data_IF_149329929459
#
_entry.id   IF_149329929459
#
_cell.length_a   1.000
_cell.length_b   1.000
_cell.length_c   1.000
_cell.angle_alpha   90.00
_cell.angle_beta   90.00
_cell.angle_gamma   90.00
#
_symmetry.space_group_name_H-M   'P 1'
#
loop_
_entity.id
_entity.type
_entity.pdbx_description
1 polymer ?
#
# COMPACT_ATOMS: atom_id res chain seq x y z
N UNK A 1 -35.55 4.51 -35.31
CA UNK A 1 -35.72 3.00 -34.00
C UNK A 1 -34.14 2.80 -34.01
N UNK A 2 -33.87 3.16 -32.48
CA UNK A 2 -32.68 3.10 -31.77
C UNK A 2 -32.57 1.42 -31.48
N UNK A 3 -31.65 1.19 -32.05
CA UNK A 3 -31.19 -0.70 -31.52
C UNK A 3 -30.14 -0.68 -30.08
N UNK A 4 -31.09 -0.97 -29.45
CA UNK A 4 -30.97 -1.45 -28.00
C UNK A 4 -29.77 -2.68 -28.31
N UNK A 5 -28.34 -2.03 -27.66
CA UNK A 5 -27.46 -2.91 -27.72
C UNK A 5 -27.04 -3.56 -26.28
N UNK A 6 -27.64 -4.27 -26.10
CA UNK A 6 -27.22 -5.32 -25.03
C UNK A 6 -26.64 -6.19 -25.47
N UNK A 7 -25.28 -6.62 -25.45
CA UNK A 7 -24.35 -7.42 -25.09
C UNK A 7 -24.36 -8.02 -24.01
N UNK A 8 -24.51 -9.28 -24.54
CA UNK A 8 -24.47 -10.45 -23.89
C UNK A 8 -22.97 -10.62 -22.51
N UNK A 9 -23.29 -10.90 -21.44
CA UNK A 9 -22.24 -10.65 -20.19
C UNK A 9 -21.29 -11.39 -20.57
N UNK A 10 -20.90 -12.55 -21.34
CA UNK A 10 -19.90 -13.27 -22.34
C UNK A 10 -19.26 -12.69 -23.07
N UNK A 11 -20.12 -12.02 -24.27
CA UNK A 11 -19.45 -11.31 -25.11
C UNK A 11 -19.10 -10.33 -24.40
N UNK A 12 -19.48 -8.96 -23.46
CA UNK A 12 -18.34 -8.16 -22.60
C UNK A 12 -17.47 -8.57 -21.81
N UNK A 13 -17.03 -9.88 -21.21
CA UNK A 13 -16.30 -10.20 -20.89
C UNK A 13 -15.10 -10.57 -22.07
N UNK A 14 -15.47 -11.42 -22.77
CA UNK A 14 -14.32 -11.13 -24.35
C UNK A 14 -13.94 -9.93 -24.84
N UNK A 15 -14.57 -9.16 -24.49
CA UNK A 15 -14.37 -8.05 -25.48
C UNK A 15 -13.12 -6.89 -24.26
N UNK A 16 -13.51 -7.27 -23.14
CA UNK A 16 -13.23 -6.70 -22.03
C UNK A 16 -11.53 -7.37 -21.44
N UNK A 17 -11.39 -8.44 -22.32
CA UNK A 17 -9.98 -9.75 -21.72
C UNK A 17 -9.32 -9.21 -23.29
N UNK A 18 -9.71 -8.90 -24.43
CA UNK A 18 -9.00 -8.57 -25.23
C UNK A 18 -8.67 -7.11 -25.50
N UNK A 19 -9.11 -6.24 -24.44
CA UNK A 19 -8.82 -4.58 -24.95
C UNK A 19 -8.48 -3.97 -23.61
N UNK A 20 -8.17 -5.37 -22.54
CA UNK A 20 -7.84 -4.52 -21.55
C UNK A 20 -6.49 -4.19 -21.32
N UNK A 21 -5.77 -2.92 -21.41
CA UNK A 21 -4.53 -2.56 -21.07
C UNK A 21 -4.39 -1.86 -19.47
N UNK A 22 -3.21 -2.04 -18.54
CA UNK A 22 -2.80 -1.59 -17.54
C UNK A 22 -2.85 -0.22 -18.05
N UNK A 23 -3.05 1.08 -17.21
CA UNK A 23 -2.46 2.28 -17.38
C UNK A 23 -1.77 2.48 -16.36
N UNK A 24 -0.62 1.93 -16.39
CA UNK A 24 0.41 2.39 -15.55
C UNK A 24 1.13 3.96 -15.44
N UNK A 25 1.05 4.43 -14.79
CA UNK A 25 2.28 5.73 -14.13
C UNK A 25 3.65 5.77 -14.56
N UNK A 26 4.25 6.73 -15.31
CA UNK A 26 5.28 6.58 -15.12
C UNK A 26 6.28 6.45 -14.33
N UNK A 27 5.78 6.79 -12.73
CA UNK A 27 6.72 6.87 -11.61
C UNK A 27 5.29 6.32 -10.87
N UNK A 28 5.55 5.23 -9.83
CA UNK A 28 4.84 4.57 -8.79
C UNK A 28 5.67 4.82 -7.33
N UNK A 29 5.21 4.56 -6.43
CA UNK A 29 5.44 4.57 -5.39
C UNK A 29 4.47 4.37 -4.33
N UNK A 30 4.46 2.81 -3.37
CA UNK A 30 3.42 2.49 -2.85
C UNK A 30 3.45 3.48 -1.91
N UNK A 31 4.29 3.80 -0.80
CA UNK A 31 4.20 5.10 0.12
C UNK A 31 3.47 6.33 -0.06
N UNK A 32 4.08 6.84 -1.00
CA UNK A 32 3.55 8.14 -1.89
C UNK A 32 2.27 8.08 -2.16
N UNK A 33 1.91 7.07 -3.05
CA UNK A 33 0.83 6.73 -4.24
C UNK A 33 -0.82 6.10 -3.40
N UNK A 34 0.09 5.42 -2.26
CA UNK A 34 -1.47 4.76 -1.38
C UNK A 34 -1.77 5.07 -0.35
N UNK A 35 -0.11 5.05 0.87
CA UNK A 35 -0.62 5.33 1.86
C UNK A 35 -0.48 6.52 2.44
N UNK A 36 0.57 7.46 2.10
CA UNK A 36 0.22 9.42 1.83
C UNK A 36 -1.64 9.68 1.94
N UNK A 37 -1.46 9.02 0.50
CA UNK A 37 -3.38 9.20 0.44
C UNK A 37 -4.33 9.27 1.00
N UNK A 38 -3.90 7.86 1.46
CA UNK A 38 -5.22 7.80 2.59
C UNK A 38 -5.21 8.02 4.22
N UNK A 39 -3.55 8.68 4.37
CA UNK A 39 -2.95 9.35 5.80
C UNK A 39 -3.62 10.96 5.55
N UNK A 40 -3.78 11.64 4.29
CA UNK A 40 -4.93 12.51 4.18
C UNK A 40 -5.97 12.59 5.15
N UNK A 41 -6.63 11.70 5.64
CA UNK A 41 -7.52 11.59 6.65
C UNK A 41 -6.94 11.05 7.64
N UNK A 42 -6.19 11.82 8.55
CA UNK A 42 -5.64 11.21 10.24
C UNK A 42 -6.62 10.57 10.78
N UNK A 43 -7.45 10.06 10.42
CA UNK A 43 -8.24 8.91 11.26
C UNK A 43 -8.22 7.75 10.80
N UNK A 44 -8.21 8.11 9.69
CA UNK A 44 -8.47 6.28 8.98
C UNK A 44 -7.31 5.41 9.64
N UNK A 45 -8.65 4.06 9.82
CA UNK A 45 -7.23 3.57 10.30
C UNK A 45 -6.73 2.41 9.44
N UNK A 46 -5.32 2.09 9.57
CA UNK A 46 -4.70 0.78 8.78
C UNK A 46 -4.26 -0.55 9.79
N UNK A 47 -4.17 -0.29 10.45
CA UNK A 47 -4.22 -1.70 10.78
C UNK A 47 -4.32 -1.61 12.69
N UNK A 48 -4.60 -2.91 13.41
CA UNK A 48 -5.00 -2.98 14.44
C UNK A 48 -3.79 -3.91 14.72
N UNK A 49 -3.52 -3.85 15.85
CA UNK A 49 -2.41 -5.25 16.31
C UNK A 49 -2.40 -5.22 17.81
N UNK A 50 -2.55 -6.70 17.58
CA UNK A 50 -2.98 -7.51 19.64
C UNK A 50 -1.73 -8.09 19.34
N UNK A 51 -1.28 -7.25 21.38
CA UNK A 51 0.21 -8.40 21.78
C UNK A 51 -0.40 -9.63 22.04
N UNK A 52 0.83 -10.35 22.26
CA UNK A 52 0.68 -11.89 22.24
C UNK A 52 0.24 -12.56 23.74
N UNK A 53 -0.71 -11.34 24.49
CA UNK A 53 -1.11 -11.54 25.47
C UNK A 53 -2.85 -11.69 25.20
N UNK A 54 -3.20 -10.86 24.06
CA UNK A 54 -4.21 -10.84 23.71
C UNK A 54 -5.54 -9.49 23.97
N UNK A 55 -4.71 -9.16 25.25
CA UNK A 55 -5.28 -8.03 25.96
C UNK A 55 -5.13 -6.43 25.55
N UNK A 56 -4.25 -6.27 24.86
CA UNK A 56 -3.54 -5.00 24.32
C UNK A 56 -3.70 -4.60 22.73
N UNK A 57 -4.84 -4.24 22.04
CA UNK A 57 -4.99 -3.66 21.27
C UNK A 57 -4.30 -2.55 21.06
N UNK A 58 -4.06 -2.34 19.87
CA UNK A 58 -3.47 -0.69 19.25
C UNK A 58 -3.73 -0.33 17.96
N UNK A 59 -4.31 0.30 18.01
CA UNK A 59 -5.04 0.97 16.65
C UNK A 59 -4.00 2.10 15.98
N UNK A 60 -3.55 1.65 14.81
CA UNK A 60 -2.36 2.49 13.69
C UNK A 60 -3.06 2.79 12.77
N UNK A 61 -3.27 4.68 12.21
CA UNK A 61 -3.92 5.23 11.38
C UNK A 61 -2.88 5.09 10.72
N UNK A 62 -3.43 5.63 8.77
CA UNK A 62 -2.58 5.58 7.75
C UNK A 62 -1.48 6.79 8.25
N UNK A 63 -1.61 7.87 8.64
CA UNK A 63 -0.90 9.02 9.06
C UNK A 63 0.01 8.39 9.86
N UNK A 64 0.07 7.37 11.16
CA UNK A 64 0.83 6.73 12.04
C UNK A 64 2.06 6.22 11.28
N UNK A 65 1.62 5.45 10.32
CA UNK A 65 2.55 4.24 9.53
C UNK A 65 3.04 5.28 8.39
N UNK A 66 2.29 6.40 7.79
CA UNK A 66 3.32 7.89 6.98
C UNK A 66 4.53 8.21 7.73
N UNK A 67 4.12 8.54 8.71
CA UNK A 67 5.03 9.21 9.80
C UNK A 67 6.63 8.63 10.09
N UNK A 68 5.97 7.08 10.82
CA UNK A 68 7.02 6.29 11.05
C UNK A 68 7.95 5.80 10.03
N UNK A 69 7.08 5.16 8.68
CA UNK A 69 7.38 4.75 7.73
C UNK A 69 8.99 5.81 6.90
N UNK A 70 8.55 6.99 6.79
CA UNK A 70 9.18 8.31 6.60
C UNK A 70 10.24 8.31 7.21
N UNK A 71 10.45 8.19 8.53
CA UNK A 71 11.31 8.15 10.13
C UNK A 71 12.42 7.04 9.54
N UNK A 72 12.14 6.07 9.15
CA UNK A 72 12.77 4.52 9.14
C UNK A 72 13.19 4.85 7.61
N UNK A 73 13.00 5.01 6.68
CA UNK A 73 13.43 5.55 4.96
C UNK A 73 14.35 7.03 5.25
N UNK A 74 14.70 7.50 6.38
CA UNK A 74 15.38 8.34 6.26
C UNK A 74 16.31 8.12 7.59
N UNK A 75 16.33 7.04 8.57
CA UNK A 75 17.04 6.39 8.71
C UNK A 75 18.18 5.82 7.63
N UNK A 76 17.97 4.83 7.04
CA UNK A 76 18.32 3.84 5.80
C UNK A 76 18.97 5.26 4.80
N UNK A 77 18.54 5.80 4.37
CA UNK A 77 19.37 6.77 3.51
C UNK A 77 20.45 7.78 4.38
N UNK A 78 20.69 7.55 6.10
CA UNK A 78 21.75 8.10 6.33
C UNK A 78 22.59 7.17 6.40
N UNK A 79 21.73 5.99 6.99
CA UNK A 79 22.98 4.86 6.69
C UNK A 79 24.00 4.80 5.13
N UNK A 80 23.45 5.11 4.22
CA UNK A 80 23.93 5.18 2.75
C UNK A 80 23.14 4.20 2.14
N UNK A 81 21.98 3.25 2.61
CA UNK A 81 21.13 3.01 1.66
C UNK A 81 20.37 3.73 0.41
N UNK A 82 20.88 3.02 -0.80
CA UNK A 82 20.07 3.82 -1.91
C UNK A 82 19.12 2.48 -2.76
N UNK A 83 18.66 3.25 -4.11
CA UNK A 83 17.77 3.03 -4.55
C UNK A 83 18.38 1.82 -5.36
N UNK A 84 18.46 0.54 -5.21
CA UNK A 84 18.45 -0.79 -5.57
C UNK A 84 19.31 -1.59 -4.92
N UNK A 85 19.71 -1.10 -3.90
CA UNK A 85 20.39 -1.85 -2.52
C UNK A 85 19.51 -3.08 -2.32
N UNK A 86 19.49 -4.58 -1.64
CA UNK A 86 19.01 -5.45 -1.08
C UNK A 86 18.52 -5.61 0.40
N UNK A 87 18.08 -4.91 0.96
CA UNK A 87 17.41 -5.32 2.10
C UNK A 87 16.57 -6.38 3.17
N UNK A 88 17.23 -7.41 3.96
CA UNK A 88 16.40 -8.68 4.42
C UNK A 88 15.85 -8.12 5.80
N UNK A 89 14.76 -8.02 6.07
CA UNK A 89 14.01 -7.73 6.92
C UNK A 89 13.16 -9.12 7.69
N UNK A 90 13.63 -9.18 8.86
CA UNK A 90 13.08 -10.56 9.94
C UNK A 90 12.72 -9.61 10.68
N UNK A 91 11.40 -9.86 11.10
CA UNK A 91 10.57 -9.23 11.94
C UNK A 91 9.31 -10.34 12.43
N UNK A 92 9.06 -10.82 13.34
CA UNK A 92 7.49 -11.13 13.78
C UNK A 92 6.25 -10.24 13.32
N UNK A 93 5.16 -11.32 13.40
CA UNK A 93 4.08 -9.96 12.75
C UNK A 93 3.92 -8.96 14.08
N UNK A 94 4.29 -8.03 13.52
CA UNK A 94 4.02 -6.53 15.05
C UNK A 94 4.14 -5.38 13.80
N UNK A 95 3.23 -4.34 13.92
CA UNK A 95 3.23 -3.04 13.43
C UNK A 95 4.75 -2.69 12.65
N UNK A 96 5.60 -2.67 13.12
CA UNK A 96 7.17 -2.38 12.68
C UNK A 96 6.88 -2.79 11.73
N UNK A 97 6.97 -4.03 10.98
CA UNK A 97 6.98 -4.87 9.90
C UNK A 97 6.40 -4.06 8.89
N UNK A 98 5.26 -3.69 8.46
CA UNK A 98 4.73 -2.79 7.99
C UNK A 98 5.59 -0.98 7.62
N UNK A 99 6.00 -0.60 8.58
CA UNK A 99 7.10 0.23 8.72
C UNK A 99 7.81 0.32 7.95
N UNK A 100 8.40 -0.77 7.85
CA UNK A 100 9.67 -1.25 7.24
C UNK A 100 9.71 -1.49 5.76
N UNK A 101 8.47 -2.23 5.65
CA UNK A 101 7.75 -2.84 3.94
C UNK A 101 7.59 -1.23 3.36
N UNK A 102 6.99 -0.62 3.89
CA UNK A 102 6.44 1.09 3.49
C UNK A 102 7.67 2.06 3.19
N UNK A 103 8.91 2.12 4.00
CA UNK A 103 9.67 2.95 4.09
C UNK A 103 11.15 2.65 3.34
N UNK A 104 10.76 1.50 2.24
CA UNK A 104 12.05 1.19 1.37
C UNK A 104 11.74 1.48 0.14
#
# INVERSE_FOLDING_TARGET
MGKNNTLNKKDRYEELYKNFKWNIPKHYNFGFDVIDKWAEDRTKLALISIDRSGKRDRYHTFRDLSIESNRYANALRRMGIKKGDRVLVVLQSIPEWYIALIGM
#
